data_IF_897375529916
#
_entry.id   IF_897375529916
#
_cell.length_a   1.000
_cell.length_b   1.000
_cell.length_c   1.000
_cell.angle_alpha   90.00
_cell.angle_beta   90.00
_cell.angle_gamma   90.00
#
_symmetry.space_group_name_H-M   'P 1'
#
loop_
_entity.id
_entity.type
_entity.pdbx_description
1 polymer ?
#
# COMPACT_ATOMS: atom_id res chain seq x y z
N UNK A 1 21.91 -15.24 -3.92
CA UNK A 1 21.11 -14.95 -4.78
C UNK A 1 20.80 -13.32 -4.54
N UNK A 2 20.91 -12.24 -5.85
CA UNK A 2 20.35 -10.94 -5.25
C UNK A 2 19.20 -10.74 -5.03
N UNK A 3 18.28 -9.40 -4.66
CA UNK A 3 17.04 -9.44 -4.07
C UNK A 3 16.32 -8.70 -5.69
N UNK A 4 15.53 -9.30 -5.97
CA UNK A 4 15.49 -9.05 -7.21
C UNK A 4 13.46 -8.38 -7.46
N UNK A 5 12.98 -8.51 -8.71
CA UNK A 5 11.99 -7.85 -9.30
C UNK A 5 10.68 -8.60 -8.55
N UNK A 6 11.27 -9.74 -8.87
CA UNK A 6 10.59 -10.90 -7.99
C UNK A 6 10.31 -10.83 -7.18
N UNK A 7 10.90 -11.11 -6.04
CA UNK A 7 10.99 -10.36 -4.45
C UNK A 7 10.46 -9.30 -4.31
N UNK A 8 10.42 -8.05 -4.64
CA UNK A 8 9.24 -6.64 -4.69
C UNK A 8 8.33 -7.44 -4.89
N UNK A 9 7.37 -7.93 -5.75
CA UNK A 9 6.62 -8.17 -6.16
C UNK A 9 5.68 -9.75 -4.87
N UNK A 10 6.68 -10.36 -4.75
CA UNK A 10 6.33 -11.19 -3.97
C UNK A 10 5.34 -10.82 -2.41
N UNK A 11 6.58 -9.77 -1.71
CA UNK A 11 6.01 -9.03 -0.70
C UNK A 11 5.30 -7.92 -0.93
N UNK A 12 5.39 -7.10 -2.06
CA UNK A 12 3.95 -6.43 -2.17
C UNK A 12 2.46 -7.61 -2.42
N UNK A 13 2.82 -8.48 -2.40
CA UNK A 13 1.47 -9.62 -2.97
C UNK A 13 1.43 -10.37 -1.25
N UNK A 14 2.18 -9.91 -0.51
CA UNK A 14 1.69 -10.06 0.58
C UNK A 14 1.21 -9.21 1.42
N UNK A 15 1.95 -8.05 0.87
CA UNK A 15 1.44 -6.47 1.95
C UNK A 15 -0.28 -6.30 1.52
N UNK A 16 -0.52 -6.56 -0.03
CA UNK A 16 -2.07 -6.64 -0.26
C UNK A 16 -2.76 -7.89 0.73
N UNK A 17 -2.34 -8.71 0.94
CA UNK A 17 -3.00 -10.00 1.47
C UNK A 17 -3.57 -9.40 3.04
N UNK A 18 -2.32 -8.45 3.12
CA UNK A 18 -2.69 -7.99 4.76
C UNK A 18 -3.59 -6.72 5.38
N UNK A 19 -3.68 -5.99 3.72
CA UNK A 19 -4.59 -4.97 3.62
C UNK A 19 -5.84 -5.72 3.69
N UNK A 20 -6.29 -6.66 2.83
CA UNK A 20 -7.51 -7.44 2.80
C UNK A 20 -7.53 -7.68 3.88
N UNK A 21 -7.19 -8.49 4.48
CA UNK A 21 -7.43 -8.65 5.76
C UNK A 21 -7.38 -8.09 7.06
N UNK A 22 -6.69 -6.93 7.37
CA UNK A 22 -7.12 -5.49 7.68
C UNK A 22 -8.47 -4.85 7.81
N UNK A 23 -8.39 -4.49 6.49
CA UNK A 23 -10.29 -4.12 6.16
C UNK A 23 -11.54 -5.07 6.30
N UNK A 24 -10.98 -6.66 6.37
CA UNK A 24 -12.12 -7.42 6.60
C UNK A 24 -12.28 -7.67 8.16
N UNK A 25 -11.33 -7.54 8.89
CA UNK A 25 -11.69 -7.91 10.35
C UNK A 25 -10.74 -7.01 11.49
N UNK A 26 -10.10 -5.71 11.40
CA UNK A 26 -9.62 -4.79 12.11
C UNK A 26 -10.48 -3.85 12.91
N UNK A 27 -12.04 -3.95 12.04
CA UNK A 27 -13.20 -2.75 12.60
C UNK A 27 -14.16 -3.85 12.21
N UNK A 28 -14.57 -4.60 13.98
CA UNK A 28 -15.85 -5.41 13.51
C UNK A 28 -16.96 -4.40 13.62
N UNK A 29 -17.32 -3.61 13.92
CA UNK A 29 -18.04 -2.11 14.03
C UNK A 29 -18.25 -2.03 12.59
N UNK A 30 -17.61 -2.41 11.73
CA UNK A 30 -18.35 -1.78 10.22
C UNK A 30 -18.82 -2.92 9.52
N UNK A 31 -18.53 -4.19 10.54
CA UNK A 31 -19.65 -5.17 9.44
C UNK A 31 -20.45 -5.09 9.86
N UNK A 32 -21.92 -4.87 8.78
CA UNK A 32 -23.40 -4.21 9.35
C UNK A 32 -23.84 -5.25 8.96
N UNK A 33 -23.92 -5.86 7.66
CA UNK A 33 -24.48 -6.58 6.76
C UNK A 33 -23.92 -8.12 6.95
N UNK A 34 -23.42 -8.45 7.88
CA UNK A 34 -22.75 -9.57 7.86
C UNK A 34 -22.08 -10.49 9.31
N UNK A 35 -21.90 -11.14 9.26
CA UNK A 35 -21.29 -11.58 10.70
C UNK A 35 -19.99 -12.99 10.28
N UNK A 36 -19.23 -12.94 11.11
CA UNK A 36 -17.56 -13.69 10.75
C UNK A 36 -17.80 -14.53 12.08
N UNK A 37 -16.95 -15.68 11.94
CA UNK A 37 -16.50 -16.47 12.85
C UNK A 37 -15.03 -16.79 12.84
N UNK A 38 -14.45 -16.42 14.24
CA UNK A 38 -12.64 -16.44 14.10
C UNK A 38 -12.28 -18.35 14.29
N UNK A 39 -11.35 -18.18 13.80
CA UNK A 39 -10.61 -19.65 13.32
C UNK A 39 -10.74 -19.95 15.12
N UNK A 40 -9.98 -18.99 15.87
CA UNK A 40 -9.86 -19.03 17.57
C UNK A 40 -9.85 -17.86 18.27
N UNK A 41 -11.03 -17.67 19.35
CA UNK A 41 -10.77 -16.86 20.54
C UNK A 41 -10.21 -17.23 21.79
N UNK A 42 -9.58 -16.54 22.40
CA UNK A 42 -8.95 -16.39 23.87
C UNK A 42 -9.29 -15.74 24.46
N UNK A 43 -9.97 -15.34 25.77
CA UNK A 43 -10.84 -14.55 26.89
C UNK A 43 -11.21 -13.25 26.02
N UNK A 44 -12.08 -13.38 25.28
CA UNK A 44 -12.85 -12.31 24.19
C UNK A 44 -11.91 -11.79 23.82
N UNK A 45 -10.79 -12.22 23.27
CA UNK A 45 -9.59 -11.83 21.92
C UNK A 45 -9.79 -12.50 20.91
N UNK A 46 -10.13 -11.82 19.80
CA UNK A 46 -10.61 -12.64 18.16
C UNK A 46 -9.51 -12.89 17.58
N UNK A 47 -8.89 -13.70 17.08
CA UNK A 47 -7.56 -13.78 16.99
C UNK A 47 -7.69 -13.10 15.17
N UNK A 48 -8.65 -13.27 14.38
CA UNK A 48 -9.13 -12.35 13.01
C UNK A 48 -9.02 -10.84 13.51
N UNK A 49 -9.52 -9.95 14.53
CA UNK A 49 -9.29 -8.98 15.00
C UNK A 49 -7.63 -8.58 15.00
N UNK A 50 -7.46 -9.72 16.30
CA UNK A 50 -5.61 -9.24 16.19
C UNK A 50 -4.76 -9.31 14.73
N UNK A 51 -5.37 -10.27 14.11
CA UNK A 51 -4.50 -10.53 12.40
C UNK A 51 -4.57 -9.06 11.71
N UNK A 52 -5.96 -8.80 11.82
CA UNK A 52 -6.71 -7.56 11.38
C UNK A 52 -5.78 -6.66 11.62
N UNK A 53 -5.63 -6.46 12.56
CA UNK A 53 -5.14 -5.02 13.67
C UNK A 53 -3.59 -5.00 13.04
N UNK A 54 -2.88 -5.86 12.80
CA UNK A 54 -1.63 -6.53 12.67
C UNK A 54 -1.34 -5.70 10.83
N UNK A 55 -2.71 -6.33 10.17
CA UNK A 55 -2.35 -5.88 8.90
C UNK A 55 -2.62 -4.87 8.21
N UNK A 56 -2.64 -3.60 9.21
CA UNK A 56 -2.30 -1.99 8.97
C UNK A 56 -0.68 -2.11 8.53
N UNK A 57 0.31 -2.71 8.80
CA UNK A 57 1.55 -2.70 8.25
C UNK A 57 1.86 -3.03 6.80
N UNK A 58 0.86 -3.08 5.83
CA UNK A 58 0.79 -3.05 5.14
C UNK A 58 0.99 -1.61 4.50
N UNK A 59 0.28 -0.89 4.91
CA UNK A 59 0.48 0.79 4.32
C UNK A 59 2.58 0.89 4.46
N UNK A 60 3.27 1.06 5.50
CA UNK A 60 4.79 1.30 5.54
C UNK A 60 5.35 0.45 4.49
N UNK A 61 4.74 -0.92 4.48
CA UNK A 61 5.46 -2.12 3.64
C UNK A 61 5.59 -1.41 2.39
N UNK A 62 4.29 -1.29 1.53
CA UNK A 62 3.66 -0.61 0.16
C UNK A 62 4.86 0.62 -0.03
N UNK A 63 4.98 1.39 0.98
CA UNK A 63 5.59 2.26 0.83
C UNK A 63 7.30 2.12 1.19
N UNK A 64 7.57 1.43 1.88
CA UNK A 64 8.75 1.29 1.57
C UNK A 64 9.57 0.34 0.80
N UNK A 65 8.73 -0.73 0.00
CA UNK A 65 8.79 -1.55 -1.49
C UNK A 65 8.89 -0.46 -2.26
N UNK A 66 7.90 0.68 -2.51
CA UNK A 66 7.67 1.51 -3.34
C UNK A 66 9.00 2.53 -3.39
N UNK A 67 9.71 3.07 -1.91
CA UNK A 67 10.88 3.56 -2.21
C UNK A 67 11.84 2.84 -2.63
N UNK A 68 12.20 1.80 -2.12
CA UNK A 68 13.52 0.75 -2.77
C UNK A 68 13.07 0.43 -4.03
N UNK A 69 12.29 0.39 -4.86
CA UNK A 69 12.28 0.14 -6.06
C UNK A 69 12.15 1.32 -7.17
N UNK A 70 12.05 2.34 -6.46
CA UNK A 70 12.50 3.97 -6.88
C UNK A 70 13.58 4.32 -7.14
N UNK A 71 14.34 3.79 -5.89
CA UNK A 71 15.57 4.17 -6.06
C UNK A 71 16.43 3.19 -6.94
N UNK A 72 16.44 2.01 -7.03
CA UNK A 72 16.51 1.08 -8.06
C UNK A 72 16.63 1.32 -9.58
N UNK A 73 15.15 2.14 -9.71
CA UNK A 73 14.83 2.48 -11.23
C UNK A 73 15.42 3.37 -11.72
N UNK A 74 15.99 4.39 -10.54
CA UNK A 74 16.99 5.35 -10.64
C UNK A 74 18.44 5.42 -10.89
N UNK A 75 19.19 4.17 -10.64
CA UNK A 75 19.97 3.94 -11.13
C UNK A 75 20.29 3.27 -12.49
N UNK A 76 19.42 2.48 -13.23
CA UNK A 76 19.36 2.49 -14.55
C UNK A 76 20.06 3.36 -15.58
N UNK A 77 20.08 4.61 -15.14
CA UNK A 77 19.81 5.26 -16.09
C UNK A 77 19.02 6.29 -16.86
N UNK A 78 18.90 7.53 -16.87
CA UNK A 78 17.87 8.30 -17.56
C UNK A 78 17.81 9.68 -16.64
N UNK A 79 17.08 10.06 -16.83
CA UNK A 79 16.28 11.69 -16.37
C UNK A 79 15.19 10.97 -14.71
N UNK A 80 15.63 11.57 -13.73
CA UNK A 80 14.79 11.32 -12.88
C UNK A 80 13.59 12.05 -12.75
N UNK A 81 13.63 12.78 -13.32
CA UNK A 81 11.93 13.91 -13.51
C UNK A 81 11.00 12.91 -14.68
N UNK A 82 11.53 12.49 -15.47
CA UNK A 82 11.18 11.34 -16.62
C UNK A 82 10.80 10.30 -15.88
N UNK A 83 11.42 9.63 -14.88
CA UNK A 83 10.99 8.65 -13.89
C UNK A 83 9.86 9.05 -12.86
N UNK A 84 10.14 9.74 -12.12
CA UNK A 84 9.19 10.71 -11.51
C UNK A 84 7.57 11.18 -12.02
N UNK A 85 7.85 11.64 -13.23
CA UNK A 85 6.39 11.74 -14.18
C UNK A 85 5.99 10.29 -14.34
N UNK A 86 6.63 9.30 -14.87
CA UNK A 86 6.28 7.97 -15.34
C UNK A 86 5.49 7.10 -14.04
N UNK A 87 6.17 7.64 -13.00
CA UNK A 87 5.46 6.31 -11.86
C UNK A 87 4.32 7.66 -11.64
N UNK A 88 4.15 9.18 -11.46
CA UNK A 88 2.94 9.27 -10.64
C UNK A 88 1.80 9.33 -11.78
N UNK A 89 2.13 9.14 -13.41
CA UNK A 89 1.38 8.88 -14.27
C UNK A 89 0.65 7.65 -14.06
N UNK A 90 1.43 6.42 -13.51
CA UNK A 90 1.01 5.35 -13.72
C UNK A 90 0.15 5.17 -12.43
N UNK A 91 0.63 5.56 -11.48
CA UNK A 91 -0.13 5.69 -10.24
C UNK A 91 -1.60 6.32 -11.06
N UNK A 92 -1.65 7.16 -11.22
CA UNK A 92 -3.20 8.46 -11.44
C UNK A 92 -3.75 7.28 -12.84
N UNK A 93 -3.31 6.97 -13.96
CA UNK A 93 -3.48 6.07 -14.33
C UNK A 93 -4.53 4.71 -13.71
N UNK A 94 -3.91 4.12 -13.05
CA UNK A 94 -4.31 2.92 -12.52
C UNK A 94 -5.34 3.33 -11.73
N UNK A 95 -5.66 4.42 -11.27
CA UNK A 95 -6.85 4.72 -9.92
C UNK A 95 -8.00 5.50 -11.18
N UNK A 96 -7.94 6.61 -12.26
CA UNK A 96 -8.78 6.72 -13.00
C UNK A 96 -9.47 5.33 -13.74
N UNK A 97 -8.93 4.20 -13.69
CA UNK A 97 -9.40 3.20 -14.80
C UNK A 97 -10.48 3.01 -13.31
N UNK A 98 -9.97 2.90 -12.44
CA UNK A 98 -11.22 2.13 -11.52
C UNK A 98 -12.11 2.88 -10.95
N UNK A 99 -11.41 4.35 -11.02
CA UNK A 99 -12.72 5.38 -10.76
C UNK A 99 -13.47 5.37 -11.95
N UNK A 100 -13.37 5.84 -12.92
CA UNK A 100 -14.14 5.67 -13.99
C UNK A 100 -15.14 4.03 -14.57
N UNK A 101 -14.81 2.80 -14.03
CA UNK A 101 -15.70 1.82 -13.76
C UNK A 101 -16.81 2.01 -12.34
N UNK A 102 -16.10 2.32 -11.53
CA UNK A 102 -17.15 2.36 -10.33
C UNK A 102 -17.72 4.31 -10.15
N UNK A 103 -17.47 5.07 -11.43
CA UNK A 103 -17.88 6.20 -11.00
C UNK A 103 -19.41 6.04 -11.64
N UNK A 104 -20.32 5.24 -12.12
CA UNK A 104 -21.89 4.81 -12.33
C UNK A 104 -22.39 4.83 -11.24
N UNK A 105 -21.87 3.95 -10.47
CA UNK A 105 -22.59 3.49 -9.38
C UNK A 105 -22.20 4.25 -8.14
N UNK A 106 -21.21 4.76 -8.46
CA UNK A 106 -20.96 6.21 -7.28
C UNK A 106 -21.99 7.06 -6.91
N UNK A 107 -22.26 7.68 -8.31
CA UNK A 107 -23.14 8.72 -8.73
C UNK A 107 -24.00 8.89 -8.17
N UNK A 108 -25.20 7.10 -9.22
CA UNK A 108 -26.09 6.33 -8.65
C UNK A 108 -26.33 6.66 -6.75
N UNK A 109 -25.60 6.14 -6.28
CA UNK A 109 -25.82 5.73 -4.60
C UNK A 109 -25.44 6.80 -4.18
N UNK A 110 -24.73 7.84 -4.69
CA UNK A 110 -24.38 9.05 -3.80
C UNK A 110 -25.51 10.16 -4.09
N UNK A 111 -26.47 10.04 -5.15
CA UNK A 111 -27.61 11.00 -5.62
C UNK A 111 -28.60 10.66 -4.78
N UNK A 112 -28.88 9.28 -4.65
CA UNK A 112 -29.60 8.74 -3.30
C UNK A 112 -29.58 9.29 -2.27
N UNK A 113 -28.72 9.33 -1.95
CA UNK A 113 -27.83 9.91 -0.33
C UNK A 113 -28.33 11.60 0.09
N UNK A 114 -27.42 12.31 -1.06
CA UNK A 114 -27.04 13.53 -1.25
C UNK A 114 -27.22 14.37 -2.37
N UNK A 115 -27.57 15.46 -2.95
CA UNK A 115 -27.34 16.36 -3.61
C UNK A 115 -25.37 16.29 -4.23
N UNK A 116 -25.49 15.60 -5.37
CA UNK A 116 -24.03 15.08 -5.85
C UNK A 116 -24.03 16.81 -6.60
N UNK A 117 -23.05 17.15 -5.57
CA UNK A 117 -22.31 18.93 -6.74
C UNK A 117 -21.14 18.70 -7.22
N UNK A 118 -20.90 18.85 -8.93
CA UNK A 118 -19.67 18.38 -9.69
C UNK A 118 -18.59 18.56 -8.91
N UNK A 119 -17.99 20.05 -8.13
CA UNK A 119 -17.28 20.03 -7.95
C UNK A 119 -16.31 18.08 -6.68
N UNK A 120 -17.71 17.97 -6.33
CA UNK A 120 -16.95 16.43 -5.54
C UNK A 120 -16.16 15.34 -6.31
N UNK A 121 -17.09 15.12 -7.46
CA UNK A 121 -16.74 14.41 -8.38
C UNK A 121 -15.11 14.81 -9.05
N UNK A 122 -15.01 16.01 -9.43
CA UNK A 122 -13.67 16.58 -9.63
C UNK A 122 -12.64 16.42 -8.91
N UNK A 123 -12.68 17.00 -7.41
CA UNK A 123 -12.41 16.51 -6.52
C UNK A 123 -11.89 14.82 -6.18
N UNK A 124 -12.34 14.12 -5.99
CA UNK A 124 -12.27 12.79 -5.56
C UNK A 124 -11.82 12.32 -7.05
N UNK A 125 -12.19 12.44 -8.13
CA UNK A 125 -11.07 12.58 -9.77
C UNK A 125 -9.28 12.72 -9.69
N UNK A 126 -9.57 14.17 -8.85
CA UNK A 126 -7.82 14.42 -8.77
C UNK A 126 -7.36 13.82 -7.28
N UNK A 127 -8.14 12.91 -6.71
CA UNK A 127 -7.64 12.47 -5.11
C UNK A 127 -7.79 13.50 -4.20
N UNK A 128 -7.92 14.73 -4.54
CA UNK A 128 -7.93 15.45 -3.42
C UNK A 128 -9.41 15.36 -1.93
N UNK A 129 -10.06 14.75 -2.93
CA UNK A 129 -11.30 14.22 -1.72
C UNK A 129 -11.13 12.71 -1.71
N UNK A 130 -11.69 12.42 -0.71
CA UNK A 130 -11.73 10.91 -0.63
C UNK A 130 -13.82 10.62 -0.49
N UNK A 131 -14.14 11.22 -0.50
CA UNK A 131 -15.76 11.20 0.04
C UNK A 131 -16.38 10.06 -0.66
N UNK A 132 -15.80 9.85 -1.84
CA UNK A 132 -16.63 8.20 -2.72
C UNK A 132 -15.98 7.06 -2.18
N UNK A 133 -14.51 6.89 -1.39
CA UNK A 133 -14.11 5.42 -0.57
C UNK A 133 -12.86 6.21 0.17
N UNK A 134 -13.47 6.23 1.40
CA UNK A 134 -12.03 6.88 2.29
C UNK A 134 -10.79 5.99 2.07
N UNK A 135 -10.61 4.67 1.49
CA UNK A 135 -9.33 4.30 1.51
C UNK A 135 -8.70 4.43 0.31
N UNK A 136 -9.14 5.80 -0.57
CA UNK A 136 -8.20 5.94 -1.17
C UNK A 136 -7.26 7.26 -0.86
N UNK A 137 -7.67 7.71 0.32
CA UNK A 137 -6.61 8.49 0.99
C UNK A 137 -5.33 8.79 0.69
N UNK A 138 -4.70 7.16 0.05
CA UNK A 138 -3.26 7.36 -0.11
C UNK A 138 -2.78 7.92 -1.09
N UNK A 139 -3.75 7.91 -2.54
CA UNK A 139 -3.42 8.05 -4.05
C UNK A 139 -2.63 9.80 -3.97
N UNK A 140 -3.19 10.82 -3.42
CA UNK A 140 -2.63 11.65 -3.48
C UNK A 140 -1.31 12.43 -2.55
N UNK A 141 -1.64 11.64 -1.20
CA UNK A 141 0.02 12.02 -0.58
C UNK A 141 0.98 10.98 -1.01
N UNK A 142 1.00 9.70 -1.74
CA UNK A 142 1.77 8.99 -2.11
C UNK A 142 2.68 9.52 -3.75
N UNK A 143 1.62 10.05 -4.32
CA UNK A 143 1.34 11.35 -5.81
C UNK A 143 2.73 12.05 -5.83
N UNK A 144 2.89 13.15 -4.51
CA UNK A 144 4.02 13.90 -3.70
C UNK A 144 4.85 13.54 -3.17
N UNK A 145 4.77 12.35 -2.86
CA UNK A 145 5.90 11.48 -2.12
C UNK A 145 6.89 11.34 -3.36
N UNK A 146 6.25 10.38 -4.39
CA UNK A 146 6.66 10.10 -5.70
C UNK A 146 7.58 11.86 -6.25
N UNK A 147 6.74 13.12 -6.26
CA UNK A 147 6.95 14.32 -6.63
C UNK A 147 8.72 14.49 -5.81
N UNK A 148 8.57 14.20 -4.73
CA UNK A 148 9.57 14.43 -3.81
C UNK A 148 10.99 13.60 -3.93
N UNK A 149 10.83 12.23 -4.78
CA UNK A 149 11.85 11.62 -4.64
C UNK A 149 13.19 12.51 -5.30
N UNK A 150 13.17 12.99 -6.28
CA UNK A 150 14.97 13.78 -6.11
C UNK A 150 15.25 14.15 -5.22
N UNK A 151 14.64 15.07 -4.33
CA UNK A 151 15.08 15.49 -3.16
C UNK A 151 15.68 14.31 -2.27
N UNK A 152 14.82 13.65 -2.15
CA UNK A 152 15.22 12.28 -1.22
C UNK A 152 16.36 11.47 -1.80
N UNK A 153 16.70 11.04 -3.29
CA UNK A 153 17.40 10.65 -4.17
C UNK A 153 18.55 11.62 -3.39
N UNK A 154 19.09 12.67 -3.42
CA UNK A 154 19.90 13.64 -3.36
C UNK A 154 20.39 13.74 -1.96
N UNK A 155 19.47 13.61 -0.74
CA UNK A 155 19.55 13.03 0.60
C UNK A 155 19.94 11.99 0.70
N UNK A 156 19.66 10.94 0.21
CA UNK A 156 20.38 9.54 0.50
C UNK A 156 21.82 9.29 -0.32
N UNK A 157 22.09 10.10 -1.26
CA UNK A 157 23.52 9.92 -2.56
C UNK A 157 24.02 10.86 -1.51
N UNK A 158 24.13 11.54 -0.56
CA UNK A 158 25.30 13.16 -0.14
C UNK A 158 26.71 12.21 0.16
N UNK A 159 27.16 13.21 0.34
CA UNK A 159 28.70 12.17 0.72
C UNK A 159 28.81 12.60 1.88
N UNK A 160 29.99 11.33 2.45
CA UNK A 160 29.88 11.25 3.56
C UNK A 160 28.38 9.94 4.33
N UNK A 161 27.08 9.77 3.59
CA UNK A 161 26.51 9.12 4.11
C UNK A 161 26.88 7.90 4.53
N UNK A 162 26.18 7.06 5.45
CA UNK A 162 26.84 5.80 5.98
C UNK A 162 25.37 5.27 6.26
N UNK A 163 25.00 4.15 6.39
CA UNK A 163 23.67 3.09 7.14
C UNK A 163 23.27 3.71 7.96
N UNK A 164 24.00 3.32 9.23
CA UNK A 164 23.23 3.77 10.18
C UNK A 164 23.50 4.89 10.76
N UNK A 165 24.10 6.36 9.83
CA UNK A 165 23.81 7.30 9.98
C UNK A 165 22.23 8.17 9.61
N UNK A 166 22.08 7.39 8.19
CA UNK A 166 20.81 7.26 7.85
C UNK A 166 19.56 6.96 8.22
N UNK A 167 20.18 5.69 8.72
CA UNK A 167 18.96 4.88 9.48
C UNK A 167 18.92 6.28 10.63
N UNK A 168 19.66 6.63 11.19
CA UNK A 168 19.31 7.55 12.59
C UNK A 168 18.76 8.91 11.97
N UNK A 169 19.26 9.51 11.38
CA UNK A 169 18.83 10.77 10.58
C UNK A 169 17.00 10.45 10.25
N UNK A 170 16.71 9.47 9.96
CA UNK A 170 14.96 8.89 9.66
C UNK A 170 14.76 8.78 10.50
N UNK A 171 15.08 8.03 11.64
CA UNK A 171 14.60 7.95 13.07
C UNK A 171 14.10 9.56 13.80
N UNK A 172 15.12 10.28 13.41
CA UNK A 172 14.94 11.96 13.95
C UNK A 172 14.01 12.44 13.53
N UNK A 173 13.93 12.24 11.81
CA UNK A 173 12.97 13.10 10.73
C UNK A 173 11.45 12.47 11.26
N UNK A 174 11.26 10.83 11.86
CA UNK A 174 10.24 10.50 12.27
C UNK A 174 9.67 10.74 13.84
N UNK A 175 10.83 11.04 14.29
CA UNK A 175 10.22 11.92 16.32
C UNK A 175 9.57 13.13 15.84
N UNK A 176 10.31 14.39 14.88
CA UNK A 176 9.99 15.25 14.33
C UNK A 176 8.57 15.10 14.02
N UNK A 177 8.01 13.93 13.55
CA UNK A 177 7.03 13.86 12.94
C UNK A 177 5.97 13.69 13.92
N UNK A 178 6.09 12.72 14.77
CA UNK A 178 5.45 12.15 15.54
C UNK A 178 4.88 13.39 17.06
N UNK A 179 6.33 13.47 17.37
CA UNK A 179 5.94 13.96 18.51
C UNK A 179 5.72 15.81 18.23
N UNK A 180 6.94 16.49 17.64
CA UNK A 180 7.20 17.90 17.45
C UNK A 180 6.28 18.63 16.71
N UNK A 181 5.60 17.97 15.59
CA UNK A 181 4.65 18.38 14.55
C UNK A 181 3.52 18.76 15.32
N UNK A 182 2.64 17.72 15.75
CA UNK A 182 1.20 17.40 16.20
C UNK A 182 1.65 18.42 17.92
N UNK A 183 2.57 18.79 18.78
CA UNK A 183 2.55 19.54 19.81
C UNK A 183 2.81 21.09 19.17
N UNK A 184 3.37 21.57 18.17
CA UNK A 184 3.14 22.70 17.48
C UNK A 184 1.49 22.81 17.08
N UNK A 185 1.11 22.21 16.08
CA UNK A 185 -0.03 21.98 15.65
C UNK A 185 -1.57 22.28 16.31
N UNK A 186 -0.95 21.81 17.82
CA UNK A 186 -2.20 22.05 18.81
C UNK A 186 -2.00 23.36 19.56
N UNK A 187 -1.38 23.95 19.09
CA UNK A 187 -1.07 25.40 20.15
C UNK A 187 -2.14 26.48 19.14
N UNK A 188 -2.78 27.32 19.80
CA UNK A 188 -3.86 28.02 19.72
C UNK A 188 -3.54 28.65 18.22
N UNK A 189 -2.75 29.34 17.81
CA UNK A 189 -2.05 29.93 16.47
C UNK A 189 -2.47 28.86 15.46
N UNK A 190 -2.30 27.75 15.85
CA UNK A 190 -2.67 26.74 14.32
C UNK A 190 -3.52 26.62 14.12
N UNK A 191 -5.02 26.37 15.53
CA UNK A 191 -5.76 25.73 15.36
C UNK A 191 -7.00 25.59 14.25
N UNK A 192 -7.01 27.05 13.11
CA UNK A 192 -7.32 26.91 12.44
C UNK A 192 -6.87 26.17 10.82
N UNK A 193 -5.53 26.09 10.73
CA UNK A 193 -4.77 25.02 10.18
C UNK A 193 -4.78 23.79 10.30
N UNK A 194 -4.83 23.38 11.67
CA UNK A 194 -4.66 21.79 11.68
C UNK A 194 -6.55 21.34 11.87
N UNK A 195 -7.05 21.92 11.48
CA UNK A 195 -8.58 21.43 11.07
C UNK A 195 -8.74 21.62 9.63
N UNK A 196 -7.75 21.84 8.66
CA UNK A 196 -8.54 21.95 7.47
C UNK A 196 -8.47 20.45 6.73
N UNK A 197 -8.64 20.21 5.52
CA UNK A 197 -8.12 19.42 4.68
C UNK A 197 -7.14 19.31 4.44
N UNK A 198 -6.51 20.16 3.78
CA UNK A 198 -4.82 20.77 3.59
C UNK A 198 -4.04 19.87 4.54
N UNK A 199 -4.13 20.08 5.98
CA UNK A 199 -3.34 19.36 6.85
C UNK A 199 -3.82 18.01 6.95
N UNK A 200 -4.75 17.73 6.78
CA UNK A 200 -5.16 16.31 6.91
C UNK A 200 -4.19 15.60 6.07
N UNK A 201 -3.61 16.01 4.33
CA UNK A 201 -2.94 16.01 3.27
C UNK A 201 -2.45 15.78 3.74
N UNK A 202 -1.48 16.64 4.67
CA UNK A 202 0.13 16.54 4.99
C UNK A 202 0.22 15.41 5.82
N UNK A 203 -0.69 15.57 6.91
CA UNK A 203 -0.33 14.55 8.05
C UNK A 203 -0.32 13.33 7.28
N UNK A 204 -0.96 12.44 6.38
CA UNK A 204 -1.03 11.70 5.60
C UNK A 204 0.00 11.17 5.57
N UNK A 205 0.84 11.99 4.27
CA UNK A 205 2.30 12.64 3.81
C UNK A 205 3.46 12.12 4.46
N UNK A 206 3.43 12.97 5.85
CA UNK A 206 4.27 12.46 6.92
C UNK A 206 3.99 11.09 7.58
N UNK A 207 3.23 10.81 7.42
CA UNK A 207 2.58 9.28 7.81
C UNK A 207 3.54 8.18 6.95
N UNK A 208 3.54 8.18 5.80
CA UNK A 208 4.20 7.70 4.86
C UNK A 208 5.73 8.22 4.50
N UNK A 209 6.31 8.49 4.37
CA UNK A 209 7.50 9.67 3.95
C UNK A 209 8.47 8.98 4.89
N UNK A 210 9.12 8.75 6.10
CA UNK A 210 9.64 7.61 6.83
C UNK A 210 10.08 6.52 6.04
N UNK A 211 8.37 5.62 5.93
CA UNK A 211 9.11 4.55 5.24
C UNK A 211 9.27 4.45 3.93
N UNK A 212 9.10 5.70 3.05
CA UNK A 212 9.55 5.39 2.00
C UNK A 212 11.62 5.97 1.95
N UNK A 213 11.41 6.76 2.42
CA UNK A 213 12.92 6.99 2.66
C UNK A 213 13.94 6.01 2.99
N UNK A 214 13.36 5.43 4.19
CA UNK A 214 14.44 3.93 4.68
C UNK A 214 14.43 2.96 3.62
N UNK A 215 12.99 2.90 2.61
CA UNK A 215 12.97 2.10 1.30
C UNK A 215 14.24 1.89 0.68
N UNK A 216 14.11 3.58 0.19
CA UNK A 216 15.72 4.18 -0.62
C UNK A 216 17.01 3.63 -0.11
N UNK A 217 17.01 3.77 1.22
CA UNK A 217 17.96 3.69 2.07
C UNK A 217 18.70 2.73 1.85
N UNK A 218 17.92 0.98 2.00
CA UNK A 218 17.33 -0.07 2.33
C UNK A 218 18.64 -0.47 0.94
N UNK A 219 17.70 0.14 -0.49
CA UNK A 219 18.18 0.10 -1.76
C UNK A 219 19.82 0.48 -1.95
N UNK A 220 19.96 1.59 -1.80
CA UNK A 220 21.16 2.19 -2.03
C UNK A 220 22.61 1.13 -1.06
N UNK A 221 22.22 0.41 0.12
CA UNK A 221 23.03 -0.40 1.10
C UNK A 221 23.20 -1.48 0.27
N UNK A 222 22.18 -1.77 -0.34
CA UNK A 222 22.00 -3.19 -0.81
C UNK A 222 21.73 -4.17 0.35
N UNK A 223 20.86 -3.29 1.39
CA UNK A 223 21.17 -4.07 2.78
C UNK A 223 20.19 -5.70 2.31
N UNK A 224 18.95 -5.62 1.74
CA UNK A 224 17.62 -7.17 1.51
C UNK A 224 18.71 -7.88 -0.07
N UNK A 225 19.80 -7.93 -1.05
CA UNK A 225 20.32 -8.68 -1.13
C UNK A 225 21.35 -9.43 -0.27
N UNK A 226 22.17 -8.29 0.47
CA UNK A 226 23.05 -9.28 1.55
C UNK A 226 22.49 -9.92 2.49
N UNK A 227 21.32 -9.37 2.99
CA UNK A 227 20.51 -10.51 3.93
C UNK A 227 20.70 -11.85 3.51
N UNK A 228 19.39 -11.68 2.08
CA UNK A 228 19.22 -13.09 1.03
C UNK A 228 20.46 -13.56 0.82
N UNK A 229 21.89 -12.73 0.28
CA UNK A 229 23.05 -13.58 0.01
C UNK A 229 23.69 -15.23 0.98
N UNK A 230 23.25 -13.76 2.67
CA UNK A 230 24.43 -14.83 3.73
C UNK A 230 23.38 -15.57 4.36
N UNK A 231 21.98 -15.34 4.74
CA UNK A 231 21.36 -15.73 5.75
C UNK A 231 19.98 -16.65 4.80
N UNK A 232 19.95 -16.32 3.53
CA UNK A 232 18.70 -16.78 2.55
C UNK A 232 18.24 -18.42 2.80
N UNK A 233 17.11 -18.96 2.98
CA UNK A 233 16.91 -19.94 3.14
C UNK A 233 17.40 -21.37 3.91
N UNK A 234 18.11 -20.69 4.78
CA UNK A 234 18.95 -21.66 5.79
C UNK A 234 17.96 -21.81 7.09
N UNK A 235 17.48 -23.23 7.23
CA UNK A 235 16.54 -23.25 8.59
C UNK A 235 16.85 -22.61 9.12
N UNK A 236 18.15 -22.42 10.20
CA UNK A 236 18.13 -21.66 11.10
C UNK A 236 17.72 -20.53 11.33
N UNK A 237 18.33 -19.97 10.06
CA UNK A 237 18.16 -18.30 9.97
C UNK A 237 16.25 -18.34 9.57
N UNK A 238 15.54 -19.16 8.81
CA UNK A 238 14.62 -18.79 9.20
C UNK A 238 13.34 -19.27 10.05
N UNK A 239 13.66 -19.99 10.90
CA UNK A 239 13.36 -20.19 12.02
C UNK A 239 13.58 -18.75 12.96
N UNK A 240 14.75 -18.48 13.28
CA UNK A 240 14.89 -16.95 13.91
C UNK A 240 14.03 -15.82 13.11
N UNK A 241 14.02 -15.92 11.49
CA UNK A 241 12.77 -14.93 10.77
C UNK A 241 11.68 -14.73 11.25
N UNK A 242 11.00 -16.16 11.34
CA UNK A 242 9.93 -16.36 12.25
C UNK A 242 9.21 -16.14 13.42
N UNK A 243 10.18 -16.52 14.17
CA UNK A 243 10.46 -15.84 15.56
C UNK A 243 10.77 -14.44 15.57
N UNK A 244 11.04 -13.46 14.70
CA UNK A 244 10.77 -12.05 14.24
C UNK A 244 9.86 -11.41 13.96
N UNK A 245 9.45 -12.13 12.77
CA UNK A 245 7.99 -11.84 12.75
C UNK A 245 6.68 -12.17 13.46
N UNK A 246 7.35 -13.59 14.80
CA UNK A 246 6.22 -13.50 15.46
C UNK A 246 6.40 -12.47 16.58
N UNK A 247 7.47 -12.11 17.05
CA UNK A 247 7.83 -10.73 17.81
C UNK A 247 7.45 -9.42 17.41
N UNK A 248 7.24 -9.35 16.09
CA UNK A 248 7.05 -7.97 15.56
C UNK A 248 5.03 -8.24 15.43
N UNK A 249 4.58 -8.96 15.52
CA UNK A 249 2.98 -9.24 15.75
C UNK A 249 2.72 -8.72 17.14
N UNK A 250 3.38 -9.10 18.11
CA UNK A 250 3.37 -9.28 19.53
C UNK A 250 3.51 -7.36 19.72
N UNK A 251 4.80 -6.54 19.63
CA UNK A 251 5.12 -5.84 19.41
C UNK A 251 4.52 -4.64 18.95
N UNK A 252 4.23 -4.43 18.08
CA UNK A 252 4.00 -3.76 16.97
C UNK A 252 2.03 -3.08 17.64
N UNK A 253 1.38 -3.65 18.42
CA UNK A 253 0.44 -3.20 19.32
C UNK A 253 0.63 -1.96 20.19
N UNK A 254 1.96 -1.83 20.50
CA UNK A 254 2.39 -0.89 21.42
C UNK A 254 3.37 0.17 20.86
N UNK A 255 3.69 -0.04 19.55
CA UNK A 255 4.91 0.96 18.77
C UNK A 255 4.06 1.48 17.46
N UNK A 256 3.07 0.73 16.83
CA UNK A 256 2.97 1.05 15.08
C UNK A 256 2.31 2.45 15.50
N UNK A 257 2.20 3.23 16.44
CA UNK A 257 2.05 5.05 16.54
C UNK A 257 3.24 5.47 16.10
N UNK A 258 4.33 4.85 16.42
CA UNK A 258 5.54 6.04 16.44
C UNK A 258 6.36 5.09 15.22
N UNK A 259 6.50 3.97 15.48
CA UNK A 259 7.53 2.93 14.39
C UNK A 259 7.51 2.31 13.69
N UNK A 260 6.16 2.42 12.83
CA UNK A 260 5.62 1.48 12.24
C UNK A 260 6.72 1.39 10.83
N UNK A 261 7.63 2.53 10.64
CA UNK A 261 8.66 2.43 9.28
C UNK A 261 9.73 1.67 9.59
N UNK A 262 10.08 1.16 11.11
CA UNK A 262 10.73 0.48 11.91
C UNK A 262 10.12 -0.98 11.33
N UNK A 263 9.44 -1.40 12.16
CA UNK A 263 8.30 -2.72 11.93
C UNK A 263 8.25 -2.89 10.41
N UNK A 264 7.74 -2.40 9.14
CA UNK A 264 7.96 -2.33 8.07
C UNK A 264 9.54 -3.28 7.27
N UNK A 265 10.40 -2.12 7.81
CA UNK A 265 11.83 -2.39 7.65
C UNK A 265 12.30 -3.89 7.86
N UNK A 266 12.19 -4.09 9.19
CA UNK A 266 12.52 -5.46 9.89
C UNK A 266 11.56 -6.12 9.20
N UNK A 267 10.58 -6.14 9.19
CA UNK A 267 9.43 -7.10 8.36
C UNK A 267 10.09 -7.56 6.96
N UNK A 268 10.68 -6.38 6.06
CA UNK A 268 10.97 -7.01 4.79
C UNK A 268 12.31 -7.31 4.95
N UNK A 269 13.44 -7.26 6.05
CA UNK A 269 14.77 -7.84 6.45
C UNK A 269 14.63 -9.40 6.46
N UNK A 270 13.29 -9.48 7.20
CA UNK A 270 13.03 -10.96 7.81
C UNK A 270 12.37 -11.43 6.65
N UNK A 271 11.65 -11.20 5.64
CA UNK A 271 11.37 -11.77 4.60
C UNK A 271 12.66 -12.09 3.52
N UNK A 272 13.48 -11.03 3.25
CA UNK A 272 14.61 -11.71 2.38
C UNK A 272 15.05 -12.93 2.79
N UNK A 273 15.39 -13.34 4.38
CA UNK A 273 15.25 -14.36 4.74
C UNK A 273 14.60 -15.38 4.18
N UNK A 274 13.38 -15.40 4.52
CA UNK A 274 13.00 -16.76 4.10
C UNK A 274 11.94 -16.62 2.75
N UNK A 275 12.58 -16.10 1.55
CA UNK A 275 12.45 -16.06 0.16
C UNK A 275 12.68 -17.03 -0.36
N UNK A 276 14.06 -17.64 -0.09
CA UNK A 276 14.76 -18.61 -1.02
C UNK A 276 14.11 -20.10 -0.54
N UNK A 277 13.38 -20.15 0.88
CA UNK A 277 12.84 -21.26 1.34
C UNK A 277 11.58 -22.13 0.52
N UNK A 278 12.04 -23.52 0.36
CA UNK A 278 11.18 -24.16 -0.70
C UNK A 278 9.43 -23.57 -0.29
N UNK A 279 9.09 -23.60 1.11
CA UNK A 279 7.61 -23.31 0.68
C UNK A 279 7.17 -22.16 0.68
N UNK A 280 8.26 -20.42 0.73
CA UNK A 280 8.04 -19.51 -0.06
C UNK A 280 7.99 -19.66 -1.84
N UNK A 281 9.27 -20.69 -2.15
CA UNK A 281 9.36 -20.88 -3.83
C UNK A 281 7.64 -21.31 -4.34
N UNK A 282 7.16 -22.14 -3.62
CA UNK A 282 5.83 -22.80 -4.15
C UNK A 282 4.81 -21.98 -4.14
N UNK A 283 4.60 -21.21 -3.19
CA UNK A 283 3.68 -19.91 -2.83
C UNK A 283 4.34 -18.60 -3.95
N UNK A 284 5.36 -18.76 -4.37
CA UNK A 284 5.73 -17.38 -5.09
C UNK A 284 5.34 -17.28 -6.27
N UNK A 285 4.44 -17.91 -6.82
CA UNK A 285 3.58 -17.88 -8.41
C UNK A 285 2.84 -16.93 -7.58
N UNK A 286 1.87 -17.01 -6.21
CA UNK A 286 0.63 -16.68 -6.65
C UNK A 286 1.02 -15.21 -6.13
N UNK A 287 1.70 -15.29 -4.70
CA UNK A 287 1.75 -13.56 -4.28
C UNK A 287 2.76 -12.65 -5.24
N UNK A 288 3.54 -13.13 -6.25
CA UNK A 288 3.83 -12.40 -6.88
C UNK A 288 2.58 -12.10 -7.84
N UNK A 289 1.57 -12.60 -8.51
CA UNK A 289 0.80 -12.27 -9.51
C UNK A 289 -0.21 -11.53 -8.30
N UNK A 290 -0.72 -11.50 -7.23
CA UNK A 290 -1.38 -10.57 -6.55
C UNK A 290 -0.62 -9.28 -6.37
N UNK A 291 0.82 -9.53 -6.09
CA UNK A 291 1.90 -8.02 -6.17
C UNK A 291 2.01 -7.42 -7.20
N UNK A 292 1.45 -7.63 -8.62
CA UNK A 292 1.14 -7.38 -9.69
C UNK A 292 0.22 -6.28 -9.83
N UNK A 293 -1.03 -6.88 -9.10
CA UNK A 293 -2.55 -6.73 -9.39
C UNK A 293 -2.37 -5.65 -7.91
N UNK A 294 -1.90 -5.33 -6.95
CA UNK A 294 -2.18 -4.94 -5.36
C UNK A 294 -2.60 -3.70 -5.63
N UNK A 295 -1.97 -3.07 -6.59
CA UNK A 295 -2.27 -1.69 -6.42
C UNK A 295 -4.05 -1.35 -6.87
N UNK A 296 -4.67 -2.41 -7.97
CA UNK A 296 -5.69 -2.36 -8.27
C UNK A 296 -6.56 -3.02 -7.63
N UNK A 297 -5.99 -4.08 -6.71
CA UNK A 297 -6.72 -4.36 -5.78
C UNK A 297 -7.21 -3.87 -4.55
N UNK A 298 -6.20 -2.71 -4.42
CA UNK A 298 -5.96 -1.97 -3.36
C UNK A 298 -7.45 -0.86 -3.36
N UNK A 299 -7.12 -0.46 -4.72
CA UNK A 299 -8.58 0.29 -5.09
C UNK A 299 -9.50 0.29 -5.50
N UNK A 300 -10.07 -1.03 -4.92
CA UNK A 300 -11.50 -1.78 -5.31
C UNK A 300 -11.72 -2.65 -4.44
N UNK A 301 -11.08 -3.66 -3.25
CA UNK A 301 -11.56 -4.32 -2.52
C UNK A 301 -12.67 -3.36 -1.38
N UNK A 302 -12.58 -2.36 -0.94
CA UNK A 302 -13.57 -1.54 -0.42
C UNK A 302 -14.80 -1.67 -0.60
N UNK A 303 -15.41 -1.30 -1.99
CA UNK A 303 -16.37 -1.57 -2.59
C UNK A 303 -17.37 -2.95 -2.08
N UNK A 304 -16.13 -4.04 -2.10
CA UNK A 304 -16.71 -5.02 -1.68
C UNK A 304 -17.44 -5.27 -0.29
N UNK A 305 -16.24 -5.07 0.43
CA UNK A 305 -16.11 -5.53 1.78
C UNK A 305 -17.02 -4.32 2.97
N UNK A 306 -17.19 -3.08 2.38
CA UNK A 306 -17.60 -1.47 2.84
C UNK A 306 -19.08 -1.57 2.39
N UNK A 307 -18.97 -1.13 0.61
CA UNK A 307 -19.93 0.15 0.55
C UNK A 307 -21.01 -0.95 -0.65
N UNK A 308 -20.96 -2.29 -1.11
CA UNK A 308 -21.56 -2.77 -1.73
C UNK A 308 -22.42 -3.96 -1.70
N UNK A 309 -21.10 -4.76 -1.46
CA UNK A 309 -21.63 -6.09 -1.49
C UNK A 309 -21.14 -6.98 -0.17
N UNK A 310 -20.78 -6.06 1.01
CA UNK A 310 -20.50 -6.76 2.32
C UNK A 310 -21.30 -7.86 2.45
N UNK A 311 -22.38 -8.40 2.58
CA UNK A 311 -23.33 -9.12 2.57
C UNK A 311 -22.78 -10.53 1.92
N UNK A 312 -22.48 -10.52 0.38
CA UNK A 312 -21.94 -11.27 -0.17
C UNK A 312 -20.51 -11.94 -0.03
N UNK A 313 -19.51 -10.61 0.59
CA UNK A 313 -18.01 -10.82 1.34
C UNK A 313 -18.59 -11.87 2.35
N UNK A 314 -19.09 -11.85 3.13
CA UNK A 314 -19.45 -12.76 4.27
C UNK A 314 -20.16 -13.90 3.99
N UNK A 315 -20.88 -13.96 3.28
CA UNK A 315 -21.60 -15.17 3.29
C UNK A 315 -20.83 -16.60 3.62
N UNK A 316 -19.38 -16.53 3.48
CA UNK A 316 -18.86 -18.12 4.06
C UNK A 316 -18.76 -18.45 5.47
N UNK A 317 -19.08 -16.92 6.19
CA UNK A 317 -18.87 -16.88 7.72
C UNK A 317 -17.90 -17.04 8.33
N UNK A 318 -16.73 -18.05 8.08
CA UNK A 318 -15.66 -18.59 8.29
C UNK A 318 -14.46 -17.39 7.96
N UNK A 319 -13.49 -16.73 8.69
CA UNK A 319 -12.41 -15.92 8.47
C UNK A 319 -11.92 -16.28 7.22
N UNK A 320 -11.18 -16.91 7.55
CA UNK A 320 -10.56 -17.89 6.34
C UNK A 320 -10.82 -17.88 5.18
N UNK A 321 -12.41 -18.52 5.13
CA UNK A 321 -13.12 -18.38 3.83
C UNK A 321 -13.62 -16.96 3.16
N UNK A 322 -13.91 -16.00 3.86
CA UNK A 322 -13.95 -14.50 3.79
C UNK A 322 -12.99 -13.85 3.27
N UNK A 323 -11.84 -14.30 3.61
CA UNK A 323 -10.46 -13.49 3.02
C UNK A 323 -10.50 -14.24 1.98
N UNK A 324 -10.33 -15.65 1.46
CA UNK A 324 -9.78 -15.98 0.46
C UNK A 324 -11.05 -15.84 -0.71
N UNK A 325 -12.53 -15.51 -0.21
CA UNK A 325 -13.49 -14.69 -1.32
C UNK A 325 -13.08 -13.35 -1.57
N UNK A 326 -12.83 -12.50 -0.42
CA UNK A 326 -12.25 -11.61 -0.73
C UNK A 326 -11.54 -10.66 -1.76
N UNK A 327 -10.30 -11.81 -1.41
CA UNK A 327 -9.04 -11.91 -2.47
C UNK A 327 -9.24 -12.52 -3.81
N UNK A 328 -10.22 -13.33 -4.11
CA UNK A 328 -10.98 -13.49 -5.34
C UNK A 328 -11.56 -12.63 -6.13
N UNK A 329 -12.41 -11.96 -5.25
CA UNK A 329 -13.05 -10.66 -5.79
C UNK A 329 -12.23 -9.85 -6.55
N UNK A 330 -11.27 -8.97 -5.34
CA UNK A 330 -10.39 -8.48 -5.63
C UNK A 330 -9.66 -8.35 -6.89
N UNK A 331 -8.93 -10.08 -6.80
CA UNK A 331 -7.81 -10.20 -8.08
C UNK A 331 -9.00 -9.97 -9.37
N UNK A 332 -10.08 -10.73 -9.48
CA UNK A 332 -11.16 -10.92 -10.35
C UNK A 332 -11.51 -9.49 -10.83
N UNK A 333 -11.83 -8.30 -10.07
CA UNK A 333 -12.13 -6.98 -10.85
C UNK A 333 -10.69 -6.56 -11.43
N UNK A 334 -9.47 -6.52 -10.64
CA UNK A 334 -8.51 -6.32 -11.19
C UNK A 334 -8.28 -6.62 -12.56
N UNK A 335 -8.74 -7.62 -12.88
CA UNK A 335 -8.52 -8.39 -14.58
C UNK A 335 -9.08 -8.07 -15.42
N UNK A 336 -10.39 -7.85 -14.60
CA UNK A 336 -11.73 -7.78 -15.40
C UNK A 336 -12.03 -5.94 -16.04
N UNK A 337 -11.48 -4.86 -14.43
CA UNK A 337 -11.06 -3.89 -15.29
C UNK A 337 -10.04 -3.56 -16.53
N UNK A 338 -8.72 -4.10 -16.46
CA UNK A 338 -7.49 -3.85 -17.27
C UNK A 338 -8.30 -4.90 -18.50
N UNK A 339 -9.18 -5.75 -18.63
CA UNK A 339 -9.64 -6.28 -19.47
C UNK A 339 -10.65 -5.08 -20.55
N UNK A 340 -11.31 -4.36 -19.86
CA UNK A 340 -12.39 -3.46 -19.97
C UNK A 340 -11.33 -2.77 -20.90
N UNK A 341 -10.37 -1.95 -20.14
CA UNK A 341 -9.33 -1.09 -20.76
C UNK A 341 -8.96 -1.58 -21.73
N UNK A 342 -8.23 -2.65 -21.99
CA UNK A 342 -7.63 -3.24 -23.45
C UNK A 342 -8.75 -2.93 -24.37
N UNK A 343 -9.59 -3.39 -24.56
CA UNK A 343 -10.50 -3.64 -25.19
C UNK A 343 -11.21 -2.21 -25.96
N UNK A 344 -11.31 -1.19 -25.01
CA UNK A 344 -11.82 0.23 -25.36
C UNK A 344 -10.32 0.67 -25.88
N UNK A 345 -9.21 0.61 -25.76
CA UNK A 345 -7.93 0.67 -26.39
C UNK A 345 -8.10 0.02 -27.64
N UNK A 346 -8.01 -1.05 -27.75
CA UNK A 346 -8.05 -1.34 -29.38
C UNK A 346 -9.39 -1.29 -30.34
N UNK A 347 -10.38 -1.11 -29.66
CA UNK A 347 -11.79 -0.26 -30.49
C UNK A 347 -11.40 1.08 -30.92
N UNK A 348 -10.80 1.98 -29.86
CA UNK A 348 -10.46 3.43 -30.25
C UNK A 348 -8.89 3.41 -31.90
N UNK A 349 -7.96 2.18 -31.14
CA UNK A 349 -6.83 2.11 -32.43
C UNK A 349 -7.23 1.71 -33.34
N UNK A 350 -8.56 0.48 -33.72
CA UNK A 350 -8.78 0.13 -35.05
C UNK A 350 -9.69 0.99 -35.54
N UNK A 351 -10.18 2.48 -35.15
CA UNK A 351 -11.43 3.42 -35.67
C UNK A 351 -10.11 4.49 -36.39
N UNK A 352 -9.07 4.90 -35.90
CA UNK A 352 -8.26 5.43 -36.09
C UNK A 352 -7.51 4.65 -37.11
N UNK A 353 -7.21 3.72 -37.34
CA UNK A 353 -6.49 3.10 -38.68
C UNK A 353 -6.99 3.19 -39.56
N UNK A 354 -8.55 3.09 -39.37
CA UNK A 354 -10.12 3.45 -40.40
C UNK A 354 -9.90 4.54 -41.42
N UNK A 355 -10.05 5.74 -39.68
CA UNK A 355 -9.86 6.94 -40.36
C UNK A 355 -8.63 7.69 -41.44
N UNK A 356 -7.91 6.73 -40.90
CA UNK A 356 -5.94 7.12 -41.86
C UNK A 356 -6.58 6.84 -42.97
N UNK A 357 -6.92 5.24 -43.25
CA UNK A 357 -7.25 4.80 -44.46
C UNK A 357 -7.88 4.97 -45.58
N UNK A 358 -8.87 6.18 -45.08
CA UNK A 358 -9.86 6.51 -45.49
C UNK A 358 -9.74 8.10 -46.53
N UNK A 359 -8.50 8.65 -46.12
CA UNK A 359 -8.23 9.73 -46.98
C UNK A 359 -6.68 9.35 -47.85
#
# INVERSE_FOLDING_TARGET
MEFTKRDTKFIKGVAICLMLYHHLFAFPERVTEGVFISLWSFNDTNLSVCLGAFGRICVPLFTLMSGYGCYLSSLRGGDTGALVRRHIWGLYKTFWMVFSVCLPVLVYKWRAMRSLLAYEVIYNFLGLSTSFNDEWWFVLPFAVLLALFPAIKRFVERKNAALYTDLFLVAVLNTVIVYIIPAVMEQPVFSMLSQTVFWARVEELLEILPAYVTGCILARYDVLSRVKMRFGGQPLWCCAALAGMLAIFFVRPYNHKYYDFVNAAVFAVLFAVLLPAKPMQLAGKVFEKLGEESAMMWLTHTFFCYYWLQRLVYLPRYSPLIFLWLTALSYGSAKLIRLIYRLIARIFASRGAKSAAGV
#
